data_IF_954439087853
#
_entry.id   IF_954439087853
#
_cell.length_a   1.000
_cell.length_b   1.000
_cell.length_c   1.000
_cell.angle_alpha   90.00
_cell.angle_beta   90.00
_cell.angle_gamma   90.00
#
_symmetry.space_group_name_H-M   'P 1'
#
loop_
_entity.id
_entity.type
_entity.pdbx_description
1 polymer ?
#
# COMPACT_ATOMS: atom_id res chain seq x y z
N UNK A 1 -41.33 19.62 1.47
CA UNK A 1 -40.55 18.07 1.93
C UNK A 1 -39.50 18.08 0.87
N UNK A 2 -38.04 19.04 0.55
CA UNK A 2 -37.09 18.65 -0.53
C UNK A 2 -36.28 17.22 -0.59
N UNK A 3 -36.68 16.33 -1.22
CA UNK A 3 -35.85 15.78 -1.75
C UNK A 3 -34.68 15.70 -2.51
N UNK A 4 -32.99 16.14 -1.76
CA UNK A 4 -32.23 16.21 -2.25
C UNK A 4 -31.75 14.99 -3.07
N UNK A 5 -31.77 14.94 -4.48
CA UNK A 5 -31.51 13.42 -5.36
C UNK A 5 -29.82 13.49 -5.39
N UNK A 6 -29.26 13.29 -5.07
CA UNK A 6 -27.68 12.85 -4.95
C UNK A 6 -27.40 11.65 -6.54
N UNK A 7 -27.06 12.55 -7.38
CA UNK A 7 -26.85 12.21 -8.84
C UNK A 7 -25.04 11.40 -8.69
N UNK A 8 -25.45 10.19 -9.28
CA UNK A 8 -24.21 9.57 -8.99
C UNK A 8 -23.75 9.70 -10.42
N UNK A 9 -22.79 10.49 -10.64
CA UNK A 9 -21.63 10.51 -11.70
C UNK A 9 -20.55 9.97 -11.94
N UNK A 10 -20.68 9.01 -13.00
CA UNK A 10 -19.22 8.12 -13.56
C UNK A 10 -18.03 9.38 -13.76
N UNK A 11 -17.43 9.55 -12.98
CA UNK A 11 -16.24 10.04 -13.82
C UNK A 11 -15.41 9.18 -14.55
N UNK A 12 -15.08 9.48 -15.97
CA UNK A 12 -13.99 8.28 -16.90
C UNK A 12 -12.67 9.44 -17.09
N UNK A 13 -12.10 8.79 -16.56
CA UNK A 13 -10.56 9.37 -16.65
C UNK A 13 -9.71 8.71 -17.72
N UNK A 14 -9.78 9.12 -18.45
CA UNK A 14 -8.93 8.86 -19.95
C UNK A 14 -7.26 9.24 -19.33
N UNK A 15 -6.70 8.08 -18.54
CA UNK A 15 -5.21 7.92 -17.78
C UNK A 15 -4.52 8.50 -19.60
N UNK A 16 -4.29 9.41 -19.83
CA UNK A 16 -3.13 9.65 -20.45
C UNK A 16 -1.49 9.61 -19.64
N UNK A 17 -1.62 7.93 -19.60
CA UNK A 17 0.03 7.63 -19.62
C UNK A 17 0.01 6.18 -19.24
N UNK A 18 1.11 4.82 -19.91
CA UNK A 18 0.93 4.02 -19.44
C UNK A 18 1.69 3.39 -18.38
N UNK A 19 0.63 3.72 -17.45
CA UNK A 19 1.38 3.09 -15.93
C UNK A 19 1.47 2.09 -16.11
N UNK A 20 2.65 1.34 -15.85
CA UNK A 20 2.85 -0.33 -15.94
C UNK A 20 2.01 -0.92 -14.78
N UNK A 21 1.82 -2.26 -14.66
CA UNK A 21 0.59 -2.76 -13.93
C UNK A 21 1.46 -2.85 -12.65
N UNK A 22 0.62 -2.33 -11.44
CA UNK A 22 1.57 -2.70 -9.88
C UNK A 22 1.72 -3.87 -9.51
N UNK A 23 2.95 -4.03 -9.25
CA UNK A 23 3.39 -5.39 -8.31
C UNK A 23 2.68 -6.16 -7.48
N UNK A 24 1.81 -5.54 -6.57
CA UNK A 24 0.46 -5.36 -5.46
C UNK A 24 -0.58 -4.65 -5.50
N UNK A 25 -1.65 -5.38 -5.09
CA UNK A 25 -2.62 -4.88 -4.95
C UNK A 25 -2.98 -4.20 -3.61
N UNK A 26 -4.29 -3.36 -3.56
CA UNK A 26 -4.86 -3.11 -2.27
C UNK A 26 -5.29 -4.15 -2.17
N UNK A 27 -5.23 -4.53 -0.39
CA UNK A 27 -6.23 -5.51 0.28
C UNK A 27 -5.09 -6.99 0.43
N UNK A 28 -3.84 -7.01 -0.64
CA UNK A 28 -3.17 -8.09 -0.46
C UNK A 28 -2.40 -8.03 0.85
N UNK A 29 -2.19 -9.73 1.47
CA UNK A 29 -1.04 -9.51 2.58
C UNK A 29 0.32 -9.87 1.62
N UNK A 30 1.18 -8.88 2.73
CA UNK A 30 2.28 -9.37 2.37
C UNK A 30 3.43 -9.24 3.46
N UNK A 31 4.86 -9.89 3.09
CA UNK A 31 5.92 -9.85 3.81
C UNK A 31 6.82 -8.21 3.76
N UNK A 32 6.69 -7.60 4.51
CA UNK A 32 7.77 -6.22 4.53
C UNK A 32 9.01 -6.19 5.49
N UNK A 33 9.89 -6.19 4.47
CA UNK A 33 11.12 -5.85 5.58
C UNK A 33 10.96 -4.66 6.11
N UNK A 34 11.31 -4.66 7.57
CA UNK A 34 11.60 -3.50 8.37
C UNK A 34 12.39 -3.08 9.60
N UNK A 35 12.47 -2.18 10.14
CA UNK A 35 13.53 -2.31 11.62
C UNK A 35 11.98 -2.66 13.03
N UNK A 36 12.91 -3.44 13.07
CA UNK A 36 12.23 -4.17 14.91
C UNK A 36 12.52 -2.86 16.04
N UNK A 37 13.44 -1.88 15.80
CA UNK A 37 13.38 -0.88 16.43
C UNK A 37 14.56 0.15 16.36
N UNK A 38 14.00 1.30 16.63
CA UNK A 38 15.35 2.74 16.09
C UNK A 38 16.35 2.97 17.09
N UNK A 39 16.12 1.80 17.95
CA UNK A 39 17.81 1.83 18.41
C UNK A 39 18.50 0.84 17.86
N UNK A 40 17.90 0.22 17.40
CA UNK A 40 19.02 -1.14 16.33
C UNK A 40 18.32 -0.98 14.79
N UNK A 41 18.67 0.42 13.88
CA UNK A 41 18.08 0.53 12.30
C UNK A 41 18.96 -0.71 11.64
N UNK A 42 19.89 -1.14 12.13
CA UNK A 42 20.86 -2.31 11.37
C UNK A 42 19.91 -3.63 11.39
N UNK A 43 18.86 -3.94 12.20
CA UNK A 43 18.05 -5.32 12.46
C UNK A 43 16.84 -5.22 11.60
N UNK A 44 17.03 -5.71 10.93
CA UNK A 44 15.80 -5.78 9.70
C UNK A 44 14.91 -6.82 10.31
N UNK A 45 13.89 -6.91 9.86
CA UNK A 45 13.12 -8.45 9.22
C UNK A 45 11.91 -7.73 9.20
N UNK A 46 11.01 -9.78 8.57
CA UNK A 46 10.05 -9.60 7.46
C UNK A 46 8.95 -9.50 8.99
N UNK A 47 8.28 -8.70 8.31
CA UNK A 47 6.92 -8.28 9.02
C UNK A 47 5.52 -8.49 7.91
N UNK A 48 4.42 -9.40 8.87
CA UNK A 48 3.36 -9.73 8.04
C UNK A 48 2.08 -8.17 7.87
N UNK A 49 2.53 -7.79 6.36
CA UNK A 49 1.58 -6.62 6.69
C UNK A 49 0.55 -6.85 5.72
N UNK A 50 -0.57 -5.61 5.34
CA UNK A 50 -1.86 -5.58 4.70
C UNK A 50 -1.28 -4.26 3.42
N UNK A 51 -1.63 -4.53 2.31
CA UNK A 51 -1.39 -3.40 1.56
C UNK A 51 -2.48 -2.28 1.51
N UNK A 52 -2.84 -1.26 1.61
CA UNK A 52 -4.12 0.07 1.85
C UNK A 52 -3.86 1.07 1.15
N UNK A 53 -2.91 1.57 0.14
CA UNK A 53 -2.38 2.45 -0.71
C UNK A 53 -1.92 2.41 -1.71
N UNK A 54 -1.30 2.92 -2.86
CA UNK A 54 -0.57 2.65 -3.84
C UNK A 54 -0.89 3.54 -4.21
N UNK A 55 0.48 4.44 -4.72
CA UNK A 55 1.09 5.84 -5.95
C UNK A 55 2.11 5.10 -6.55
N UNK A 56 2.10 5.60 -7.98
CA UNK A 56 2.76 6.00 -9.04
C UNK A 56 3.84 7.16 -9.04
N UNK A 57 4.60 7.62 -8.56
CA UNK A 57 5.44 8.54 -9.14
C UNK A 57 6.80 8.39 -9.34
N UNK A 58 7.25 9.31 -10.34
CA UNK A 58 8.62 9.44 -10.55
C UNK A 58 8.83 7.73 -11.75
N UNK A 59 8.41 7.28 -11.97
CA UNK A 59 7.70 6.01 -12.63
C UNK A 59 8.44 4.73 -11.59
N UNK A 60 7.88 5.05 -10.61
CA UNK A 60 8.51 4.06 -9.91
C UNK A 60 7.26 3.50 -8.76
N UNK A 61 6.56 2.43 -8.18
CA UNK A 61 5.28 2.15 -7.43
C UNK A 61 5.93 2.28 -6.18
N UNK A 62 5.08 2.78 -4.77
CA UNK A 62 5.24 2.81 -3.50
C UNK A 62 3.92 2.46 -3.36
N UNK A 63 3.89 1.35 -2.02
CA UNK A 63 2.96 0.71 -1.06
C UNK A 63 2.96 1.25 0.17
N UNK A 64 1.40 1.58 0.27
CA UNK A 64 0.98 1.81 1.89
C UNK A 64 0.76 0.65 2.77
N UNK A 65 0.92 0.27 3.28
CA UNK A 65 1.20 -1.06 4.40
C UNK A 65 1.16 -0.61 5.98
N UNK A 66 -0.08 -1.76 5.91
CA UNK A 66 -0.35 -1.72 7.59
C UNK A 66 0.45 -2.58 8.19
N UNK A 67 0.86 -2.78 9.02
CA UNK A 67 1.53 -3.83 9.71
C UNK A 67 0.57 -4.80 10.26
N UNK A 68 0.53 -6.12 10.73
CA UNK A 68 -0.06 -6.72 11.46
C UNK A 68 0.40 -7.45 12.70
N UNK A 69 -0.03 -7.61 13.51
CA UNK A 69 0.30 -8.12 15.02
C UNK A 69 1.42 -7.16 15.48
N UNK A 70 1.38 -6.13 14.74
CA UNK A 70 2.36 -5.07 15.93
C UNK A 70 1.45 -4.47 16.84
N UNK A 71 2.00 -3.78 17.92
CA UNK A 71 1.15 -3.09 18.86
C UNK A 71 1.15 -2.08 18.97
N UNK A 72 1.76 -1.09 17.82
CA UNK A 72 1.80 0.16 16.89
C UNK A 72 0.99 -0.70 15.56
N UNK A 73 -0.05 -0.23 15.60
CA UNK A 73 -0.65 -0.45 14.15
C UNK A 73 0.49 0.65 13.16
N UNK A 74 1.23 0.66 12.76
CA UNK A 74 2.11 1.33 11.65
C UNK A 74 1.62 1.21 10.72
N UNK A 75 1.26 2.05 10.04
CA UNK A 75 0.92 2.83 8.35
C UNK A 75 2.66 3.17 7.90
N UNK A 76 2.90 2.50 7.05
CA UNK A 76 4.35 2.89 5.96
C UNK A 76 4.47 3.03 4.41
N UNK A 77 4.72 3.75 3.65
CA UNK A 77 5.21 2.94 2.79
C UNK A 77 6.15 2.73 2.38
N UNK A 78 6.02 1.71 1.36
CA UNK A 78 7.67 0.94 1.17
C UNK A 78 7.66 0.48 -0.24
N UNK A 79 9.08 0.71 -0.13
CA UNK A 79 9.18 0.60 -1.65
C UNK A 79 8.28 -1.39 -2.21
N UNK A 80 8.46 -1.52 -3.32
CA UNK A 80 8.32 -3.32 -3.87
C UNK A 80 9.23 -4.08 -3.55
N UNK A 81 10.42 -3.75 -3.77
CA UNK A 81 11.39 -4.40 -3.39
C UNK A 81 12.21 -5.06 -1.81
N UNK A 82 11.36 -4.09 -0.89
CA UNK A 82 10.95 -4.32 0.22
C UNK A 82 10.13 -5.32 0.49
N UNK A 83 9.06 -5.77 -0.02
CA UNK A 83 8.06 -6.85 -0.30
C UNK A 83 7.86 -7.91 -0.91
N UNK A 84 7.14 -8.84 0.07
CA UNK A 84 6.96 -10.22 -0.61
C UNK A 84 5.89 -10.56 -0.18
N UNK A 85 5.50 -10.85 -1.85
CA UNK A 85 3.84 -11.38 -1.45
C UNK A 85 3.69 -12.80 -0.60
N UNK A 86 2.13 -12.71 0.32
CA UNK A 86 2.82 -13.95 1.10
C UNK A 86 1.31 -14.61 0.28
N UNK A 87 1.63 -15.07 -0.54
CA UNK A 87 0.61 -15.95 -1.25
C UNK A 87 -0.33 -16.81 -0.15
N UNK A 88 -1.59 -17.25 -1.08
CA UNK A 88 -2.21 -18.56 -0.05
C UNK A 88 -1.99 -20.02 -0.19
#
# INVERSE_FOLDING_TARGET
>A
MTTVQIERRKVEFLLPVEVPAPEFCIGQLVEVLAEKNWQKPDEKYWFPARVTGMEHSHSKWSYQVQFLNCSGQGIEWVNPEDMWLLEP
#
